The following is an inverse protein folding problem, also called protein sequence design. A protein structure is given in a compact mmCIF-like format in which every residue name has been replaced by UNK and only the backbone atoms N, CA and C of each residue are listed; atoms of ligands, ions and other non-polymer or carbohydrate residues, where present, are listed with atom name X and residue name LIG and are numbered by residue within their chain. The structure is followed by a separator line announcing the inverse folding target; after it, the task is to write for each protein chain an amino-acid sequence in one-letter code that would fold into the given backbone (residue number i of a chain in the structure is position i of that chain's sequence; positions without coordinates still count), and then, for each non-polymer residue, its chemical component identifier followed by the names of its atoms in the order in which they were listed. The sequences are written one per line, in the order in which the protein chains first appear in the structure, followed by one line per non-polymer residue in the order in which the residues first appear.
data_IF_994715550875
#
_entry.id   IF_994715550875
#
_cell.length_a   1.000
_cell.length_b   1.000
_cell.length_c   1.000
_cell.angle_alpha   90.00
_cell.angle_beta   90.00
_cell.angle_gamma   90.00
#
_symmetry.space_group_name_H-M   'P 1'
#
loop_
_entity.id
_entity.type
_entity.pdbx_description
1 polymer ?
#
# COMPACT_ATOMS: atom_id res chain seq x y z
N UNK A 1 9.26 -3.25 2.62
CA UNK A 1 7.71 -3.91 2.96
C UNK A 1 7.24 -5.04 3.58
N UNK A 2 6.66 -4.88 4.58
CA UNK A 2 6.42 -5.66 5.49
C UNK A 2 4.63 -6.37 5.44
N UNK A 3 4.43 -7.87 5.82
CA UNK A 3 3.41 -8.17 5.61
C UNK A 3 2.38 -7.58 7.14
N UNK A 4 3.20 -6.60 8.10
CA UNK A 4 2.69 -5.78 8.83
C UNK A 4 2.40 -4.52 8.30
N UNK A 5 2.73 -4.05 7.12
CA UNK A 5 2.83 -2.69 6.89
C UNK A 5 1.08 -2.26 6.31
N UNK A 6 0.74 -2.91 6.26
CA UNK A 6 -1.34 -2.65 5.60
C UNK A 6 -1.86 -2.97 7.28
N UNK A 7 -1.49 -3.72 8.17
CA UNK A 7 -2.65 -3.77 9.19
C UNK A 7 -2.25 -2.36 10.67
N UNK A 8 -1.43 -2.16 10.35
CA UNK A 8 -0.22 -1.07 11.18
C UNK A 8 -0.92 0.37 10.40
N UNK A 9 -1.44 0.85 9.52
CA UNK A 9 -1.41 1.64 8.36
C UNK A 9 -2.78 1.98 9.09
N UNK A 10 -4.29 0.43 8.91
CA UNK A 10 -5.20 0.66 9.00
C UNK A 10 -5.84 0.69 10.65
N UNK A 11 -4.29 -0.06 11.46
CA UNK A 11 -4.92 0.20 12.96
C UNK A 11 -4.70 1.28 13.68
N UNK A 12 -3.72 2.41 12.62
CA UNK A 12 -3.39 3.76 12.74
C UNK A 12 -4.86 4.38 12.61
N UNK A 13 -5.86 4.32 11.67
CA UNK A 13 -6.84 4.96 11.42
C UNK A 13 -7.90 4.94 12.10
N UNK A 14 -9.36 5.96 12.36
CA UNK A 14 -10.06 5.74 13.17
C UNK A 14 -10.82 4.79 12.82
N UNK A 15 -11.45 3.93 13.57
CA UNK A 15 -12.70 2.85 13.38
C UNK A 15 -13.57 2.59 12.28
N UNK A 16 -13.57 4.07 12.01
CA UNK A 16 -15.01 4.36 11.09
C UNK A 16 -14.14 4.51 9.67
N UNK A 17 -13.21 4.62 9.42
CA UNK A 17 -12.48 4.45 8.47
C UNK A 17 -11.62 2.76 7.84
N UNK A 18 -11.37 3.07 8.72
CA UNK A 18 -10.25 1.32 8.60
C UNK A 18 -11.10 0.26 7.74
N UNK A 19 -12.63 0.24 7.65
CA UNK A 19 -13.29 -0.54 7.24
C UNK A 19 -13.84 -0.20 5.95
N UNK A 20 -13.64 1.30 5.55
CA UNK A 20 -13.42 1.59 4.12
C UNK A 20 -12.35 1.58 3.47
N UNK A 21 -11.16 1.26 4.00
CA UNK A 21 -9.76 0.72 2.81
C UNK A 21 -9.68 -0.27 2.16
N UNK A 22 -9.49 -0.10 1.00
CA UNK A 22 -9.59 -1.84 0.11
C UNK A 22 -7.75 -1.35 -0.67
N UNK A 23 -7.00 -2.10 0.20
CA UNK A 23 -5.90 -2.30 -0.35
C UNK A 23 -5.31 -2.73 -1.42
N UNK A 24 -4.66 -2.68 -2.55
CA UNK A 24 -3.68 -2.74 -3.74
C UNK A 24 -3.17 -3.67 -3.30
N UNK A 25 -2.98 -4.76 -3.62
CA UNK A 25 -1.87 -5.91 -3.84
C UNK A 25 -1.39 -6.26 -5.33
N UNK A 26 0.10 -6.07 -5.14
CA UNK A 26 0.57 -6.50 -6.57
C UNK A 26 0.01 -8.29 -6.67
N UNK A 27 -0.22 -8.19 -8.45
CA UNK A 27 -0.44 -9.53 -8.79
C UNK A 27 0.15 -10.71 -8.40
N UNK A 28 1.11 -10.50 -8.35
CA UNK A 28 2.49 -11.42 -8.33
C UNK A 28 2.61 -11.83 -7.12
N UNK A 29 1.94 -11.66 -5.97
CA UNK A 29 2.47 -12.22 -4.54
C UNK A 29 1.50 -13.55 -4.93
N UNK A 30 0.34 -13.29 -5.75
CA UNK A 30 -0.38 -14.54 -5.78
C UNK A 30 -0.44 -15.52 -6.95
N UNK A 31 0.81 -15.37 -7.68
CA UNK A 31 0.93 -16.46 -8.95
C UNK A 31 0.32 -17.46 -9.24
N UNK A 32 0.76 -18.45 -8.24
CA UNK A 32 -0.30 -19.25 -8.23
C UNK A 32 -1.67 -19.86 -7.88
N UNK A 33 -2.14 -18.74 -7.23
CA UNK A 33 -4.05 -18.35 -7.22
C UNK A 33 -4.05 -18.25 -8.78
N UNK A 34 -3.52 -17.06 -9.55
CA UNK A 34 -3.90 -16.90 -10.48
C UNK A 34 -3.67 -17.69 -12.08
N UNK A 35 -2.20 -18.27 -11.52
CA UNK A 35 -1.91 -18.61 -12.88
C UNK A 35 -1.63 -20.62 -12.10
N UNK A 36 -2.60 -21.42 -12.02
CA UNK A 36 -2.57 -22.86 -11.47
C UNK A 36 -1.58 -23.65 -12.32
N UNK A 37 -2.21 -23.44 -13.64
CA UNK A 37 -1.31 -24.26 -14.38
C UNK A 37 -0.15 -24.08 -14.15
N UNK A 38 0.53 -23.05 -13.97
CA UNK A 38 2.35 -23.00 -13.65
C UNK A 38 3.02 -23.59 -12.50
N UNK A 39 2.05 -23.94 -11.34
CA UNK A 39 2.19 -24.17 -10.39
C UNK A 39 2.07 -25.45 -9.32
N UNK A 40 2.93 -25.96 -8.82
CA UNK A 40 1.95 -27.30 -7.68
C UNK A 40 0.12 -27.01 -7.38
N UNK A 41 -0.11 -27.93 -7.01
CA UNK A 41 -1.29 -28.17 -6.52
C UNK A 41 -1.40 -26.89 -4.60
N UNK A 42 0.18 -27.47 -4.03
CA UNK A 42 0.32 -27.22 -2.72
C UNK A 42 0.29 -25.86 -2.69
N UNK A 43 1.15 -25.26 -3.86
CA UNK A 43 1.29 -23.82 -3.70
C UNK A 43 -0.25 -23.17 -4.18
N UNK A 44 -0.72 -23.60 -5.24
CA UNK A 44 -2.03 -22.87 -5.61
C UNK A 44 -3.04 -23.30 -3.99
N UNK A 45 -3.25 -24.12 -3.62
CA UNK A 45 -3.97 -24.13 -2.37
C UNK A 45 -3.57 -23.34 -1.11
N UNK A 46 -2.17 -23.02 -1.19
CA UNK A 46 -1.49 -22.35 -0.09
C UNK A 46 -1.77 -20.93 -0.42
N UNK A 47 -1.42 -20.26 -1.88
CA UNK A 47 -1.60 -18.99 -2.24
C UNK A 47 -2.79 -18.50 -2.35
N UNK A 48 -3.60 -19.28 -2.63
CA UNK A 48 -5.59 -19.23 -2.75
C UNK A 48 -5.73 -18.91 -0.87
N UNK A 49 -5.74 -19.55 -0.08
CA UNK A 49 -6.03 -19.00 1.32
C UNK A 49 -5.27 -18.08 1.36
N UNK A 50 -4.03 -17.67 1.00
CA UNK A 50 -3.15 -16.56 1.32
C UNK A 50 -4.36 -15.19 0.91
N UNK A 51 -4.59 -15.74 -0.37
CA UNK A 51 -4.97 -14.40 -1.19
C UNK A 51 -6.46 -13.94 -0.58
N UNK A 52 -7.52 -14.57 -0.23
CA UNK A 52 -8.97 -15.25 0.38
C UNK A 52 -8.66 -14.60 1.77
N UNK A 53 -7.16 -15.00 2.77
CA UNK A 53 -7.62 -13.97 4.03
C UNK A 53 -6.87 -12.57 3.64
N UNK A 54 -6.32 -12.06 2.99
CA UNK A 54 -5.67 -10.90 2.43
C UNK A 54 -6.89 -10.06 2.10
N UNK A 55 -8.14 -10.55 0.99
CA UNK A 55 -9.25 -10.16 1.13
C UNK A 55 -10.17 -9.97 1.75
N UNK A 56 -10.21 -11.15 2.95
CA UNK A 56 -11.42 -10.64 3.58
C UNK A 56 -10.73 -9.76 4.99
N UNK A 57 -9.68 -9.78 5.56
CA UNK A 57 -8.52 -8.82 6.57
C UNK A 57 -8.52 -7.57 6.10
N UNK A 58 -8.21 -7.26 4.54
CA UNK A 58 -7.53 -5.90 4.32
C UNK A 58 -8.27 -5.57 3.21
N UNK A 59 -9.54 -5.92 2.87
CA UNK A 59 -10.15 -5.65 1.41
C UNK A 59 -9.83 -5.70 0.29
N UNK A 60 -8.42 -6.48 0.03
CA UNK A 60 -7.17 -6.78 -0.56
C UNK A 60 -7.76 -6.93 -2.04
N UNK A 61 -7.30 -6.64 -2.64
CA UNK A 61 -7.49 -6.58 -4.22
C UNK A 61 -5.99 -6.56 -4.96
N UNK A 62 -6.20 -7.41 -6.27
CA UNK A 62 -5.18 -7.40 -7.21
C UNK A 62 -5.06 -6.40 -8.25
N UNK A 63 -3.51 -6.01 -8.07
CA UNK A 63 -3.17 -4.57 -8.97
C UNK A 63 -2.34 -4.86 -10.17
N UNK A 64 -2.68 -5.23 -11.26
CA UNK A 64 -2.06 -5.25 -12.58
C UNK A 64 -0.87 -4.48 -12.59
N UNK A 65 0.05 -4.74 -12.43
CA UNK A 65 1.80 -3.87 -12.88
C UNK A 65 1.91 -3.64 -14.30
N UNK A 66 1.17 -3.95 -15.13
CA UNK A 66 1.42 -4.07 -16.91
C UNK A 66 0.12 -3.28 -17.11
N UNK A 67 0.16 -1.95 -18.13
CA UNK A 67 -0.40 -1.44 -19.21
C UNK A 67 -1.88 -2.37 -19.50
N UNK A 68 -1.36 -3.68 -19.60
CA UNK A 68 -2.84 -4.24 -20.43
C UNK A 68 -4.23 -4.36 -19.51
N UNK A 69 -4.09 -4.03 -18.04
CA UNK A 69 -5.12 -3.86 -17.02
C UNK A 69 -5.79 -2.58 -16.96
N UNK A 70 -5.04 -1.22 -17.30
CA UNK A 70 -5.08 -0.28 -16.60
C UNK A 70 -6.62 0.37 -16.91
N UNK A 71 -7.09 -0.02 -18.02
CA UNK A 71 -8.43 0.31 -18.22
C UNK A 71 -9.02 -0.04 -17.05
N UNK A 72 -9.29 -1.56 -17.03
CA UNK A 72 -10.34 -2.15 -15.63
C UNK A 72 -10.12 -2.11 -14.23
N UNK A 73 -8.42 -1.39 -14.17
CA UNK A 73 -8.18 -1.36 -12.55
C UNK A 73 -8.47 0.25 -12.37
N UNK A 74 -8.84 1.42 -13.40
CA UNK A 74 -9.02 2.53 -12.95
C UNK A 74 -11.11 2.70 -12.80
N UNK A 75 -11.31 1.28 -13.58
CA UNK A 75 -13.08 1.24 -13.64
C UNK A 75 -12.61 1.01 -12.04
N UNK A 76 -12.27 -0.26 -12.04
CA UNK A 76 -12.68 -0.78 -10.51
C UNK A 76 -12.19 0.34 -9.52
N UNK A 77 -11.29 0.68 -9.20
CA UNK A 77 -10.62 1.68 -8.54
C UNK A 77 -11.73 3.33 -8.34
N UNK A 78 -12.52 3.12 -9.04
CA UNK A 78 -13.57 4.78 -9.60
C UNK A 78 -14.82 3.96 -8.52
N UNK A 79 -15.06 2.30 -8.86
CA UNK A 79 -16.03 2.28 -8.16
C UNK A 79 -15.75 2.28 -6.72
N UNK A 80 -15.11 1.78 -6.49
CA UNK A 80 -14.85 1.90 -4.74
C UNK A 80 -14.63 3.27 -4.20
N UNK A 81 -14.52 3.90 -4.96
CA UNK A 81 -13.93 5.74 -4.54
C UNK A 81 -15.23 6.25 -4.42
N UNK A 82 -16.41 5.84 -5.41
CA UNK A 82 -17.78 6.51 -5.93
C UNK A 82 -18.89 5.74 -4.30
N UNK A 83 -18.17 4.46 -4.25
CA UNK A 83 -19.09 3.62 -2.85
C UNK A 83 -18.35 4.10 -1.56
N UNK A 84 -17.76 4.98 -1.29
CA UNK A 84 -17.03 5.63 -0.18
C UNK A 84 -15.87 5.22 0.37
N UNK A 85 -15.37 3.94 -0.50
CA UNK A 85 -13.51 3.68 -0.24
C UNK A 85 -12.95 4.74 -0.74
N UNK A 86 -11.77 4.34 0.40
CA UNK A 86 -10.17 5.02 -0.02
C UNK A 86 -9.54 3.86 0.03
N UNK A 87 -8.31 4.48 -0.98
CA UNK A 87 -7.68 2.58 -1.76
C UNK A 87 -6.43 3.10 -1.15
N UNK A 88 -5.59 2.20 -0.67
CA UNK A 88 -4.10 1.88 -0.48
C UNK A 88 -3.59 1.72 -1.00
N UNK A 89 -2.42 1.99 -1.61
CA UNK A 89 -1.28 1.77 -2.61
C UNK A 89 -0.08 2.14 -2.27
N UNK A 90 0.82 1.38 -2.29
CA UNK A 90 2.41 1.12 -2.14
C UNK A 90 2.92 1.47 -3.28
N UNK A 91 3.24 2.91 -4.01
CA UNK A 91 3.97 3.07 -5.11
C UNK A 91 5.13 2.78 -5.12
N UNK A 92 6.00 2.37 -4.23
CA UNK A 92 7.24 1.62 -4.92
C UNK A 92 7.40 0.49 -5.70
N UNK A 93 6.18 -0.45 -5.64
CA UNK A 93 5.56 -1.34 -6.25
C UNK A 93 6.98 -2.82 -6.06
N UNK A 94 7.74 -2.38 -4.76
CA UNK A 94 8.70 -3.82 -4.56
C UNK A 94 9.25 -3.74 -3.28
N UNK A 95 9.46 -4.51 -2.84
CA UNK A 95 9.76 -4.55 -1.23
C UNK A 95 11.36 -3.59 -1.10
N UNK A 96 11.26 -2.65 -0.64
CA UNK A 96 12.49 -2.28 -0.06
C UNK A 96 13.22 -2.59 1.02
N UNK A 97 14.37 -2.24 1.30
CA UNK A 97 15.62 -2.33 2.55
C UNK A 97 14.69 -1.53 3.86
N UNK A 98 15.07 -2.34 5.21
CA UNK A 98 13.97 -1.83 6.10
C UNK A 98 14.49 0.11 6.57
N UNK A 99 13.38 1.12 5.87
CA UNK A 99 13.93 2.30 6.27
C UNK A 99 14.06 2.94 4.86
N UNK A 100 14.15 2.82 4.07
CA UNK A 100 14.18 3.30 2.85
C UNK A 100 13.03 3.50 2.00
N UNK A 101 12.50 4.51 1.38
CA UNK A 101 11.84 4.68 0.45
C UNK A 101 12.36 4.82 -0.59
N UNK A 102 11.56 3.54 -1.33
CA UNK A 102 12.30 3.43 -3.03
C UNK A 102 12.09 4.56 -3.64
N UNK A 103 12.15 4.63 -5.01
CA UNK A 103 11.38 5.34 -6.04
C UNK A 103 10.17 5.03 -6.41
N UNK A 104 9.10 6.42 -6.24
CA UNK A 104 7.87 6.01 -6.65
C UNK A 104 7.46 5.62 -8.52
N UNK A 105 6.62 4.30 -8.55
CA UNK A 105 6.15 4.15 -9.75
C UNK A 105 5.37 5.40 -9.75
N UNK A 106 4.83 5.60 -11.37
CA UNK A 106 3.80 6.66 -11.95
C UNK A 106 2.62 6.07 -11.66
N UNK A 107 1.97 4.93 -11.56
CA UNK A 107 1.00 4.47 -11.19
C UNK A 107 0.22 5.03 -10.91
N UNK A 108 0.32 5.42 -9.13
CA UNK A 108 -0.74 5.62 -8.04
C UNK A 108 -0.62 7.48 -8.79
N UNK A 109 -0.03 8.03 -9.22
CA UNK A 109 -0.01 9.19 -9.19
C UNK A 109 -1.06 9.04 -11.12
N UNK A 110 -1.00 8.21 -11.45
CA UNK A 110 -1.82 8.28 -13.10
C UNK A 110 -3.36 7.93 -12.53
N UNK A 111 -3.49 6.57 -11.58
CA UNK A 111 -5.03 6.14 -11.22
C UNK A 111 -5.72 7.68 -10.77
N UNK A 112 -5.08 8.68 -9.63
CA UNK A 112 -5.43 9.89 -8.78
C UNK A 112 -5.51 10.41 -9.52
N UNK A 113 -4.65 11.03 -10.78
CA UNK A 113 -4.68 12.15 -11.82
C UNK A 113 -6.63 11.82 -12.62
N UNK A 114 -6.41 10.74 -12.71
CA UNK A 114 -7.28 9.98 -14.05
C UNK A 114 -8.44 9.91 -12.92
N UNK A 115 -9.00 10.10 -12.29
CA UNK A 115 -10.19 9.49 -10.96
C UNK A 115 -10.59 10.75 -10.70
N UNK A 116 -9.75 11.97 -10.19
CA UNK A 116 -9.62 13.50 -10.23
C UNK A 116 -9.81 13.00 -8.39
N UNK A 117 -8.84 12.42 -7.94
CA UNK A 117 -9.20 11.89 -6.71
C UNK A 117 -7.98 12.43 -5.71
N UNK A 118 -8.23 13.11 -4.46
CA UNK A 118 -6.61 13.43 -3.96
C UNK A 118 -5.81 12.14 -3.56
N UNK A 119 -4.70 12.43 -3.35
CA UNK A 119 -4.01 11.58 -2.20
C UNK A 119 -3.34 11.82 -1.23
N UNK A 120 -3.52 11.31 -0.36
CA UNK A 120 -3.37 11.38 1.20
C UNK A 120 -1.99 10.73 1.19
N UNK A 121 -0.91 11.42 1.39
CA UNK A 121 0.76 10.83 1.86
C UNK A 121 1.15 9.81 3.38
N UNK A 122 1.21 8.92 2.88
CA UNK A 122 1.61 8.44 4.38
C UNK A 122 2.88 7.62 4.36
N UNK A 123 3.46 7.81 5.87
CA UNK A 123 4.78 7.50 6.39
C UNK A 123 4.67 6.75 6.98
N UNK A 124 5.36 5.39 7.21
CA UNK A 124 5.36 4.15 7.76
C UNK A 124 7.01 4.11 8.41
N UNK A 125 7.38 4.15 10.06
CA UNK A 125 8.57 4.23 10.52
C UNK A 125 8.53 3.55 11.85
N UNK A 126 9.79 2.05 11.87
CA UNK A 126 9.96 1.53 13.08
C UNK A 126 9.40 0.28 12.80
N UNK A 127 8.64 -0.24 12.05
CA UNK A 127 8.44 -1.80 11.53
C UNK A 127 9.95 -2.48 11.25
N UNK A 128 10.96 -2.27 11.22
CA UNK A 128 12.43 -2.60 10.74
C UNK A 128 12.45 -3.47 12.08
N UNK A 129 12.10 -2.76 13.29
CA UNK A 129 12.46 -3.40 14.78
C UNK A 129 10.99 -3.80 15.48
N UNK A 130 10.18 -4.12 14.50
CA UNK A 130 8.45 -4.81 15.48
C UNK A 130 8.99 -6.43 14.23
N UNK A 131 9.30 -6.58 13.00
CA UNK A 131 9.69 -7.33 12.10
C UNK A 131 10.94 -7.39 11.08
N UNK A 132 11.75 -7.86 11.72
CA UNK A 132 13.30 -7.79 10.72
C UNK A 132 12.90 -8.89 9.89
N UNK A 133 13.46 -9.08 8.94
CA UNK A 133 13.27 -10.29 7.68
C UNK A 133 13.30 -11.69 8.04
N UNK A 134 14.67 -11.79 9.13
CA UNK A 134 15.60 -12.65 10.08
C UNK A 134 14.37 -13.20 11.02
N UNK A 135 13.52 -12.82 11.66
CA UNK A 135 12.17 -13.20 12.65
C UNK A 135 10.98 -13.90 12.36
N UNK A 136 11.41 -14.86 12.87
CA UNK A 136 10.11 -15.93 12.88
C UNK A 136 8.45 -15.27 13.59
N UNK A 137 8.50 -14.23 14.34
CA UNK A 137 7.86 -13.65 15.04
C UNK A 137 7.93 -11.94 15.13
N UNK A 138 6.89 -11.81 15.03
CA UNK A 138 7.01 -9.82 15.42
C UNK A 138 7.45 -9.30 16.82
N UNK A 139 8.21 -9.05 17.19
CA UNK A 139 8.82 -8.28 18.28
C UNK A 139 7.88 -7.08 18.60
N UNK A 140 7.49 -6.47 19.93
CA UNK A 140 6.90 -5.55 20.40
C UNK A 140 8.17 -4.44 20.06
N UNK A 141 7.78 -3.51 19.37
CA UNK A 141 8.72 -2.37 19.26
C UNK A 141 7.37 -0.80 18.79
N UNK A 142 8.41 0.13 18.90
CA UNK A 142 7.27 1.26 18.27
C UNK A 142 7.49 1.43 17.16
N UNK A 143 6.11 1.77 15.99
CA UNK A 143 6.00 1.84 15.17
C UNK A 143 5.05 3.00 14.89
N UNK A 144 5.46 3.98 13.64
CA UNK A 144 4.74 5.90 13.57
C UNK A 144 4.02 5.37 12.52
N UNK A 145 2.62 5.75 11.87
CA UNK A 145 2.16 5.81 10.48
C UNK A 145 2.17 7.71 11.16
N UNK A 146 2.67 8.81 10.08
CA UNK A 146 2.54 9.87 10.32
C UNK A 146 1.21 9.85 8.91
N UNK A 147 0.12 10.68 8.46
CA UNK A 147 -0.39 10.76 7.60
C UNK A 147 -0.38 12.52 7.29
N UNK A 148 -0.02 12.86 5.97
CA UNK A 148 0.26 14.38 5.11
C UNK A 148 -1.32 15.11 4.87
N UNK A 149 -1.37 16.07 4.45
CA UNK A 149 -2.35 16.58 3.61
C UNK A 149 -3.03 16.41 2.33
N UNK A 150 -3.81 16.12 2.15
CA UNK A 150 -4.24 15.40 0.66
C UNK A 150 -3.71 16.67 -0.23
N UNK A 151 -3.34 16.11 -1.41
CA UNK A 151 -2.71 16.08 -2.37
C UNK A 151 -3.50 15.89 -3.45
N UNK A 152 -4.33 17.54 -4.77
CA UNK A 152 -4.21 17.05 -5.88
C UNK A 152 -3.93 16.49 -7.12
N UNK A 153 -3.72 15.52 -8.06
CA UNK A 153 -2.78 15.72 -9.29
C UNK A 153 -3.64 16.19 -10.26
N UNK A 154 -3.38 16.70 -11.35
CA UNK A 154 -3.86 17.67 -12.41
C UNK A 154 -2.58 17.56 -13.32
N UNK A 155 -3.01 16.87 -14.48
CA UNK A 155 -2.17 16.51 -15.51
C UNK A 155 -1.72 15.16 -16.49
N UNK A 156 -0.99 15.06 -17.07
CA UNK A 156 -0.09 13.49 -17.80
C UNK A 156 1.01 13.57 -17.67
N UNK A 157 2.01 14.40 -16.69
CA UNK A 157 3.46 13.50 -16.11
C UNK A 157 2.80 13.40 -15.68
N UNK A 158 2.89 11.63 -15.37
CA UNK A 158 2.59 11.12 -14.13
C UNK A 158 3.84 10.89 -13.61
N UNK A 159 5.09 10.60 -14.36
CA UNK A 159 6.10 11.10 -13.64
C UNK A 159 7.06 11.61 -12.53
N UNK A 160 6.75 13.18 -13.01
CA UNK A 160 6.62 14.23 -12.50
C UNK A 160 5.37 13.98 -11.16
N UNK A 161 4.19 13.71 -11.46
CA UNK A 161 3.61 13.63 -10.28
C UNK A 161 3.90 12.49 -9.09
N UNK A 162 4.13 11.45 -9.92
CA UNK A 162 4.83 10.53 -9.12
C UNK A 162 6.17 11.42 -7.71
N UNK A 163 6.97 11.44 -8.50
CA UNK A 163 7.80 12.59 -7.43
C UNK A 163 7.85 13.35 -6.93
N UNK A 164 6.92 14.07 -6.99
CA UNK A 164 6.21 15.23 -5.84
C UNK A 164 5.66 14.28 -4.77
N UNK A 165 4.67 13.16 -5.18
CA UNK A 165 4.31 12.16 -3.96
C UNK A 165 5.43 11.56 -3.05
N UNK A 166 6.39 10.96 -4.00
CA UNK A 166 7.29 11.18 -3.51
C UNK A 166 8.14 11.77 -2.21
N UNK A 167 8.22 13.31 -2.91
CA UNK A 167 8.72 14.27 -1.92
C UNK A 167 7.74 14.30 -0.93
N UNK A 168 6.50 14.44 -1.19
CA UNK A 168 5.25 14.64 -0.22
C UNK A 168 5.69 14.02 1.43
N UNK A 169 6.16 12.38 1.12
CA UNK A 169 6.10 11.10 2.00
C UNK A 169 7.48 11.37 2.57
N UNK A 170 8.88 11.48 1.62
CA UNK A 170 9.81 11.90 2.58
C UNK A 170 9.52 13.15 3.25
N UNK A 171 9.17 14.28 3.21
CA UNK A 171 8.72 15.58 4.04
C UNK A 171 7.98 14.94 5.34
N UNK A 172 7.17 13.71 5.48
CA UNK A 172 6.73 13.59 6.41
C UNK A 172 7.93 13.02 7.66
N UNK A 173 8.93 13.96 7.84
CA UNK A 173 9.90 13.07 8.76
C UNK A 173 9.55 12.62 10.06
N UNK A 174 10.03 12.45 10.64
CA UNK A 174 9.79 12.03 12.25
C UNK A 174 10.16 13.25 13.28
N UNK A 175 8.90 13.79 13.61
CA UNK A 175 9.00 14.64 14.74
C UNK A 175 10.00 14.26 15.58
N UNK A 176 11.28 15.42 15.47
CA UNK A 176 12.41 15.03 16.50
C UNK A 176 11.99 15.49 17.86
N UNK A 177 10.94 15.67 18.27
CA UNK A 177 10.04 15.36 19.59
C UNK A 177 9.65 14.37 20.04
N UNK A 178 10.32 13.62 20.40
CA UNK A 178 9.83 13.19 21.68
C UNK A 178 10.04 13.53 22.77
N UNK A 179 9.61 14.16 24.01
CA UNK A 179 9.22 14.43 25.01
C UNK A 179 9.85 13.37 25.99
N UNK A 180 11.28 13.46 26.41
CA UNK A 180 11.67 12.92 27.63
C UNK A 180 10.82 13.16 28.72
N UNK A 181 9.94 12.16 28.79
CA UNK A 181 9.60 11.74 30.57
C UNK A 181 10.77 11.64 31.40
N UNK A 182 10.33 12.34 32.76
CA UNK A 182 11.29 11.77 33.90
C UNK A 182 11.14 10.54 33.95
#
# INVERSE_FOLDING_TARGET
QSHLDTPVILDALPSRWRYRVATAMAKEFFKAHFYPDQYSRKAYIQNSANYYLASLFFNAFPLPQRESGTRQTLRYIGELVSRGYSVLIFPEGKRTQAGEIARFQPGAAMIAARLDIPVVPVRLEGLDRVLHQSWKFPQRGPARVTFGAPISLKGHDYAEMAGRLEAAVRALAPSSAAPSNP
#
